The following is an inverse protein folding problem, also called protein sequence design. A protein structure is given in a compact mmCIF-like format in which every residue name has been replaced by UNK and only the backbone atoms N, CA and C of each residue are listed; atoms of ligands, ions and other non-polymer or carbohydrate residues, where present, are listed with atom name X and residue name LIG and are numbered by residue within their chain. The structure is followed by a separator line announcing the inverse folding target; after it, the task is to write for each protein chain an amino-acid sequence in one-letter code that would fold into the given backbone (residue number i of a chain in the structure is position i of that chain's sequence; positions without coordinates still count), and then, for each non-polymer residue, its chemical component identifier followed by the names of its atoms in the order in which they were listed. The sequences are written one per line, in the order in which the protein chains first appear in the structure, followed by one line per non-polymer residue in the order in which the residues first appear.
data_IF_278664037150
#
_entry.id   IF_278664037150
#
_cell.length_a   1.000
_cell.length_b   1.000
_cell.length_c   1.000
_cell.angle_alpha   90.00
_cell.angle_beta   90.00
_cell.angle_gamma   90.00
#
_symmetry.space_group_name_H-M   'P 1'
#
loop_
_entity.id
_entity.type
_entity.pdbx_description
1 polymer ?
#
# COMPACT_ATOMS: atom_id res chain seq x y z
N UNK A 1 6.50 -17.52 11.19
CA UNK A 1 7.25 -16.36 11.18
C UNK A 1 6.62 -15.28 10.37
N UNK A 2 6.39 -14.20 10.56
CA UNK A 2 5.60 -13.13 9.89
C UNK A 2 7.07 -12.77 9.12
N UNK A 3 7.00 -12.41 7.69
CA UNK A 3 8.12 -11.53 6.94
C UNK A 3 7.66 -10.48 6.91
N UNK A 4 9.10 -9.82 6.59
CA UNK A 4 8.25 -8.25 6.90
C UNK A 4 9.56 -7.57 5.56
N UNK A 5 8.56 -6.96 5.20
CA UNK A 5 9.67 -5.66 4.21
C UNK A 5 9.01 -4.10 4.49
N UNK A 6 10.19 -3.40 4.60
CA UNK A 6 10.10 -2.09 5.05
C UNK A 6 11.00 -1.10 4.52
N UNK A 7 10.38 -0.44 3.99
CA UNK A 7 10.92 1.08 2.86
C UNK A 7 10.94 1.87 3.22
N UNK A 8 11.62 3.22 2.98
CA UNK A 8 11.67 4.43 3.44
C UNK A 8 11.70 5.27 2.61
N UNK A 9 11.45 6.84 2.45
CA UNK A 9 11.86 7.82 1.49
C UNK A 9 11.99 8.95 2.54
N UNK A 10 12.66 9.90 2.18
CA UNK A 10 12.00 11.03 2.46
C UNK A 10 11.34 11.97 1.28
N UNK A 11 10.47 12.78 1.44
CA UNK A 11 9.81 13.40 0.48
C UNK A 11 9.65 14.95 0.47
N UNK A 12 10.00 15.91 -0.37
CA UNK A 12 9.96 17.15 -0.15
C UNK A 12 8.68 17.71 -0.73
N UNK A 13 7.74 17.29 0.27
CA UNK A 13 6.36 17.61 0.40
C UNK A 13 5.69 18.21 1.76
N UNK A 14 4.93 18.11 2.41
CA UNK A 14 4.41 17.72 3.99
C UNK A 14 3.60 16.88 4.19
N UNK A 15 3.84 16.56 5.57
CA UNK A 15 2.98 15.14 5.57
C UNK A 15 1.85 14.68 5.10
N UNK A 16 1.22 16.06 5.78
CA UNK A 16 -0.60 15.98 5.27
C UNK A 16 -0.77 15.86 4.12
N UNK A 17 0.07 16.29 2.98
CA UNK A 17 -0.28 16.20 2.11
C UNK A 17 0.03 14.91 1.33
N UNK A 18 1.45 14.35 1.52
CA UNK A 18 1.85 13.16 1.17
C UNK A 18 0.52 12.04 2.00
N UNK A 19 0.20 11.93 3.22
CA UNK A 19 -0.82 11.60 4.05
C UNK A 19 -2.24 11.12 2.70
N UNK A 20 -2.52 12.16 2.28
CA UNK A 20 -3.81 12.50 1.32
C UNK A 20 -3.79 11.79 0.61
N UNK A 21 -2.71 11.92 -0.29
CA UNK A 21 -2.53 10.89 -1.84
C UNK A 21 -2.45 9.73 -1.03
N UNK A 22 -1.91 9.07 0.18
CA UNK A 22 -1.77 7.38 0.05
C UNK A 22 -3.38 7.35 0.51
N UNK A 23 -3.87 8.14 1.17
CA UNK A 23 -4.83 7.71 1.90
C UNK A 23 -6.25 7.70 0.63
N UNK A 24 -6.04 8.15 0.07
CA UNK A 24 -6.84 7.63 -1.37
C UNK A 24 -6.86 6.96 -2.12
N UNK A 25 -7.21 5.93 -1.74
CA UNK A 25 -6.71 4.50 -2.35
C UNK A 25 -7.44 4.33 -4.14
N UNK A 26 -7.87 5.36 -4.42
CA UNK A 26 -8.56 5.40 -6.21
C UNK A 26 -7.19 5.90 -6.83
N UNK A 27 -6.20 6.36 -6.54
CA UNK A 27 -4.90 6.88 -6.63
C UNK A 27 -4.27 5.78 -6.81
N UNK A 28 -4.51 4.71 -6.08
CA UNK A 28 -2.97 3.69 -5.48
C UNK A 28 -2.33 3.23 -7.06
N UNK A 29 -3.20 3.72 -8.30
CA UNK A 29 -3.25 2.72 -9.38
C UNK A 29 -1.50 3.97 -10.02
N UNK A 30 -1.67 4.54 -9.30
CA UNK A 30 -0.44 5.88 -10.22
C UNK A 30 0.80 5.70 -9.35
N UNK A 31 0.75 5.28 -8.30
CA UNK A 31 2.14 5.13 -7.85
C UNK A 31 2.70 3.50 -7.47
N UNK A 32 1.71 2.57 -7.61
CA UNK A 32 2.16 1.06 -7.13
C UNK A 32 1.95 0.20 -7.98
N UNK A 33 2.89 -0.15 -8.71
CA UNK A 33 3.13 -0.86 -9.98
C UNK A 33 2.20 -2.04 -10.27
N UNK A 34 1.64 -2.73 -9.32
CA UNK A 34 0.91 -4.29 -9.74
C UNK A 34 -0.59 -3.51 -9.75
N UNK A 35 -0.93 -2.79 -8.68
CA UNK A 35 -2.29 -2.18 -8.75
C UNK A 35 -2.90 -1.30 -10.22
N UNK A 36 -4.13 -1.78 -10.55
CA UNK A 36 -4.61 -1.03 -12.38
C UNK A 36 -5.83 -0.42 -11.73
N UNK A 37 -6.14 -0.47 -10.53
CA UNK A 37 -7.40 0.18 -9.81
C UNK A 37 -7.82 0.01 -8.78
N UNK A 38 -8.12 0.95 -7.49
CA UNK A 38 -8.86 0.47 -6.25
C UNK A 38 -10.45 1.57 -6.16
N UNK A 39 -11.39 0.85 -5.89
CA UNK A 39 -12.52 1.40 -5.32
C UNK A 39 -13.27 1.46 -3.88
N UNK A 40 -13.43 2.31 -3.41
CA UNK A 40 -14.00 2.02 -2.21
C UNK A 40 -15.59 1.20 -2.40
N UNK A 41 -16.12 0.17 -1.19
CA UNK A 41 -17.26 -0.91 -1.59
C UNK A 41 -17.99 0.51 -1.60
N UNK A 42 -18.26 1.27 -0.21
CA UNK A 42 -19.02 1.95 -0.15
C UNK A 42 -18.76 3.52 -0.62
N UNK A 43 -19.31 3.98 -1.82
CA UNK A 43 -18.35 5.22 -2.25
C UNK A 43 -18.17 6.16 -1.28
N UNK A 44 -19.07 5.94 -0.51
CA UNK A 44 -19.05 7.97 0.43
C UNK A 44 -18.11 7.54 1.60
N UNK A 45 -17.19 6.01 1.79
CA UNK A 45 -17.06 5.66 2.61
C UNK A 45 -15.03 6.79 3.74
N UNK A 46 -14.49 6.43 2.51
CA UNK A 46 -13.55 7.62 2.47
C UNK A 46 -12.32 6.80 3.58
N UNK A 47 -11.23 7.33 3.68
CA UNK A 47 -10.05 6.93 4.28
C UNK A 47 -10.39 6.67 6.02
N UNK A 48 -11.17 5.77 6.91
CA UNK A 48 -11.78 5.99 7.49
C UNK A 48 -11.82 4.92 8.26
N UNK A 49 -11.12 4.11 9.53
CA UNK A 49 -10.87 2.94 10.30
C UNK A 49 -12.66 2.34 9.74
N UNK A 50 -12.12 0.89 9.29
CA UNK A 50 -13.51 0.09 9.20
C UNK A 50 -13.63 0.00 7.79
N UNK A 51 -13.63 1.36 6.72
CA UNK A 51 -13.54 1.23 5.55
C UNK A 51 -13.33 0.45 5.03
N UNK A 52 -13.91 -0.27 3.74
CA UNK A 52 -12.97 -1.49 2.84
C UNK A 52 -13.29 -0.64 1.07
N UNK A 53 -12.44 -1.22 0.44
CA UNK A 53 -11.84 -1.52 -0.93
C UNK A 53 -11.61 -2.03 -1.16
N UNK A 54 -11.73 -2.30 -2.68
CA UNK A 54 -11.69 -3.26 -3.84
C UNK A 54 -10.24 -3.11 -4.44
N UNK A 55 -9.19 -3.92 -4.86
CA UNK A 55 -8.20 -3.81 -5.58
C UNK A 55 -8.29 -4.58 -6.70
N UNK A 56 -7.95 -4.24 -7.57
CA UNK A 56 -7.41 -5.13 -8.86
C UNK A 56 -6.10 -5.44 -9.36
N UNK A 57 -5.22 -6.21 -9.31
CA UNK A 57 -3.47 -6.02 -9.26
C UNK A 57 -3.50 -6.97 -10.63
N UNK A 58 -2.16 -6.61 -10.94
CA UNK A 58 -1.65 -7.42 -12.14
C UNK A 58 -0.35 -7.80 -12.09
N UNK A 59 0.00 -8.87 -12.49
CA UNK A 59 1.45 -9.03 -12.82
C UNK A 59 1.49 -10.05 -13.96
N UNK A 60 2.22 -9.17 -15.19
CA UNK A 60 1.91 -10.10 -16.35
C UNK A 60 1.03 -10.43 -16.86
N UNK A 61 0.74 -11.92 -16.68
CA UNK A 61 -0.80 -12.24 -17.45
C UNK A 61 -1.62 -12.29 -16.63
N UNK A 62 -1.05 -12.64 -15.23
CA UNK A 62 -2.03 -12.95 -13.61
C UNK A 62 -2.50 -11.67 -13.42
N UNK A 63 -3.90 -11.44 -12.77
CA UNK A 63 -4.31 -10.71 -12.56
C UNK A 63 -5.44 -11.78 -11.68
N UNK A 64 -5.39 -10.40 -10.06
CA UNK A 64 -6.37 -10.94 -9.08
C UNK A 64 -6.72 -9.56 -8.17
N UNK A 65 -7.91 -9.92 -7.59
CA UNK A 65 -8.72 -8.92 -6.78
C UNK A 65 -8.39 -9.56 -5.34
N UNK A 66 -8.22 -8.09 -4.89
CA UNK A 66 -8.01 -8.34 -3.13
C UNK A 66 -9.10 -7.57 -2.46
N UNK A 67 -9.63 -7.33 -1.18
CA UNK A 67 -10.47 -6.16 -0.65
C UNK A 67 -9.88 -6.38 0.58
N UNK A 68 -9.60 -4.60 0.45
CA UNK A 68 -8.84 -4.44 2.02
C UNK A 68 -9.45 -3.36 2.87
N UNK A 69 -9.15 -3.61 4.33
CA UNK A 69 -10.17 -2.76 5.17
C UNK A 69 -9.03 -1.88 6.08
N UNK A 70 -9.31 -0.58 6.24
CA UNK A 70 -8.61 0.17 6.97
C UNK A 70 -8.65 0.30 8.01
N UNK A 71 -7.59 -0.26 8.41
CA UNK A 71 -7.10 -0.51 10.10
C UNK A 71 -6.96 0.82 11.22
N UNK A 72 -6.23 1.92 10.35
CA UNK A 72 -5.41 2.36 10.88
C UNK A 72 -5.51 3.59 10.10
N UNK A 73 -6.09 5.31 10.03
CA UNK A 73 -6.23 5.91 9.51
C UNK A 73 -5.75 7.54 10.34
N UNK A 74 -4.36 7.68 10.49
CA UNK A 74 -4.18 9.41 11.36
C UNK A 74 -4.06 10.13 10.73
N UNK A 75 -4.67 11.36 10.18
CA UNK A 75 -4.23 12.20 9.26
C UNK A 75 -2.88 13.09 9.37
N UNK A 76 -1.90 12.76 8.12
CA UNK A 76 -0.31 13.12 8.73
C UNK A 76 0.44 12.30 9.24
N UNK A 77 0.46 11.25 9.91
CA UNK A 77 0.60 10.19 10.97
C UNK A 77 0.86 8.69 10.49
N UNK A 78 -0.54 8.26 10.01
CA UNK A 78 -0.24 7.06 9.61
C UNK A 78 -1.48 6.47 8.89
N UNK A 79 -1.36 5.34 8.11
CA UNK A 79 -2.76 4.96 7.23
C UNK A 79 -2.08 3.50 7.48
N UNK A 80 -3.25 2.47 7.16
CA UNK A 80 -2.74 0.50 7.29
C UNK A 80 -4.05 0.12 6.84
N UNK A 81 -4.08 -1.26 6.30
CA UNK A 81 -5.27 -1.37 5.89
C UNK A 81 -4.83 -3.00 6.08
N UNK A 82 -5.55 -4.20 6.04
CA UNK A 82 -5.35 -4.78 5.94
C UNK A 82 -6.21 -6.00 5.13
N UNK A 83 -4.62 -6.68 3.92
CA UNK A 83 -5.38 -7.47 2.32
C UNK A 83 -5.78 -8.95 2.76
N UNK A 84 -7.11 -8.85 2.31
CA UNK A 84 -7.62 -10.25 1.77
C UNK A 84 -7.78 -10.60 0.23
N UNK A 85 -7.54 -11.96 -0.10
CA UNK A 85 -7.61 -12.53 -1.34
C UNK A 85 -8.12 -13.76 -1.14
N UNK A 86 -9.59 -14.16 -2.09
CA UNK A 86 -10.44 -15.15 -1.59
C UNK A 86 -10.96 -15.41 -0.39
N UNK A 87 -11.05 -14.69 0.39
CA UNK A 87 -11.59 -14.90 1.84
C UNK A 87 -10.38 -14.70 3.31
N UNK A 88 -8.56 -15.09 2.45
CA UNK A 88 -8.27 -15.05 3.48
C UNK A 88 -7.21 -13.72 3.70
N UNK A 89 -7.07 -13.59 4.92
CA UNK A 89 -5.87 -12.43 5.11
C UNK A 89 -4.95 -12.50 4.61
N UNK A 90 -3.80 -11.76 3.59
CA UNK A 90 -2.81 -12.25 3.53
C UNK A 90 -1.39 -11.23 3.95
N UNK A 91 -1.98 -10.06 3.73
CA UNK A 91 -1.02 -9.33 4.45
C UNK A 91 -1.75 -7.77 4.95
N UNK A 92 -0.87 -6.99 5.49
CA UNK A 92 -0.86 -6.08 5.92
C UNK A 92 0.13 -4.82 5.53
N UNK A 93 -0.31 -3.52 5.14
CA UNK A 93 0.23 -2.32 4.16
C UNK A 93 -0.05 -1.49 5.35
N UNK A 94 1.21 -1.16 5.93
CA UNK A 94 1.34 -0.04 6.88
C UNK A 94 2.26 0.97 6.28
N UNK A 95 1.63 2.56 6.11
CA UNK A 95 2.19 4.19 6.00
C UNK A 95 2.47 5.14 7.36
N UNK A 96 3.53 5.34 7.21
CA UNK A 96 4.07 6.22 8.28
C UNK A 96 4.20 7.54 7.86
N UNK A 97 4.50 8.55 8.12
CA UNK A 97 4.53 9.44 7.98
C UNK A 97 5.44 10.74 9.19
N UNK A 98 6.56 10.59 8.99
CA UNK A 98 7.13 11.74 9.97
C UNK A 98 7.64 13.09 9.37
N UNK A 99 7.42 14.17 9.85
CA UNK A 99 7.87 15.76 9.02
C UNK A 99 9.17 15.75 9.98
N UNK A 100 9.86 16.09 8.68
CA UNK A 100 11.34 15.57 9.11
C UNK A 100 11.96 17.33 9.21
N UNK A 101 11.53 18.29 8.34
CA UNK A 101 11.62 19.45 7.96
C UNK A 101 10.56 20.50 8.12
N UNK A 102 10.46 21.31 7.81
CA UNK A 102 9.32 22.57 7.35
C UNK A 102 9.41 21.76 5.63
N UNK A 103 8.01 21.66 5.02
CA UNK A 103 8.28 21.07 4.00
C UNK A 103 8.46 19.07 3.63
N UNK A 104 9.02 18.73 4.61
CA UNK A 104 9.19 17.94 4.17
C UNK A 104 9.49 16.34 4.88
N UNK A 105 9.10 15.51 4.64
CA UNK A 105 8.20 14.20 5.58
C UNK A 105 9.20 13.11 4.84
N UNK A 106 9.40 11.65 5.89
CA UNK A 106 9.92 10.49 5.87
C UNK A 106 8.62 9.69 5.75
N UNK A 107 8.31 9.07 4.86
CA UNK A 107 7.53 7.97 4.58
C UNK A 107 8.20 6.64 4.52
N UNK A 108 7.31 5.35 5.54
CA UNK A 108 8.25 4.45 5.90
C UNK A 108 6.86 3.58 5.37
N UNK A 109 7.21 2.50 4.62
CA UNK A 109 5.81 1.55 3.96
C UNK A 109 6.80 -0.08 4.94
N UNK A 110 5.78 -0.35 5.39
CA UNK A 110 5.80 -1.56 5.74
C UNK A 110 4.66 -3.05 5.54
N UNK A 111 5.72 -4.11 4.73
CA UNK A 111 4.73 -4.52 4.36
C UNK A 111 5.05 -6.07 5.20
N UNK A 112 3.50 -6.45 6.11
CA UNK A 112 3.24 -7.26 6.82
C UNK A 112 2.81 -8.70 6.21
N UNK A 113 3.56 -9.77 6.20
CA UNK A 113 2.76 -10.90 5.45
C UNK A 113 2.26 -11.97 6.59
N UNK A 114 0.70 -11.84 6.20
CA UNK A 114 -0.12 -12.36 7.67
C UNK A 114 -0.55 -13.75 7.20
N UNK A 115 -0.13 -14.54 6.10
CA UNK A 115 -0.54 -16.26 5.51
C UNK A 115 -0.34 -16.52 6.48
N UNK A 116 -1.13 -17.99 6.70
CA UNK A 116 -0.54 -18.97 7.21
C UNK A 116 -0.22 -19.83 6.34
N UNK A 117 0.53 -20.73 7.35
CA UNK A 117 1.93 -21.64 6.04
C UNK A 117 1.49 -22.10 5.07
N UNK A 118 -0.13 -22.82 4.87
CA UNK A 118 -0.47 -23.55 3.56
C UNK A 118 -1.46 -22.26 2.94
N UNK A 119 -1.84 -21.04 3.19
CA UNK A 119 -2.04 -19.98 2.58
C UNK A 119 -1.18 -19.33 1.88
N UNK A 120 0.34 -19.33 2.58
CA UNK A 120 1.62 -18.60 2.03
C UNK A 120 2.05 -19.63 0.68
N UNK A 121 1.83 -21.05 1.39
CA UNK A 121 2.52 -21.86 0.57
C UNK A 121 1.90 -21.85 -1.32
N UNK A 122 0.35 -22.13 -0.79
CA UNK A 122 -1.00 -21.71 -2.17
C UNK A 122 -0.29 -20.20 -2.87
N UNK A 123 -0.14 -19.56 -2.16
CA UNK A 123 -0.24 -18.06 -2.16
C UNK A 123 1.05 -17.67 -3.20
N UNK A 124 2.79 -18.31 -3.25
CA UNK A 124 3.20 -18.70 -4.13
C UNK A 124 2.98 -19.12 -5.39
N UNK A 125 2.51 -20.02 -5.34
CA UNK A 125 1.72 -20.86 -6.59
C UNK A 125 0.79 -19.83 -7.40
N UNK A 126 -0.40 -19.04 -6.74
CA UNK A 126 -1.07 -18.49 -7.22
C UNK A 126 -0.79 -17.19 -7.35
N UNK A 127 0.38 -16.54 -6.99
CA UNK A 127 0.00 -15.13 -8.01
C UNK A 127 2.02 -15.36 -9.02
N UNK A 128 2.38 -16.25 -8.61
CA UNK A 128 3.32 -16.72 -9.69
C UNK A 128 4.74 -15.95 -9.64
N UNK A 129 4.77 -15.43 -8.32
CA UNK A 129 6.15 -15.24 -8.64
C UNK A 129 6.58 -15.68 -7.26
N UNK A 130 7.91 -16.30 -7.60
CA UNK A 130 8.65 -17.55 -6.60
C UNK A 130 9.64 -16.47 -5.65
N UNK A 131 10.15 -15.47 -5.75
CA UNK A 131 10.53 -14.67 -4.79
C UNK A 131 9.85 -13.31 -4.35
N UNK A 132 8.78 -13.65 -3.68
CA UNK A 132 7.43 -12.61 -3.85
C UNK A 132 8.02 -11.57 -2.59
N UNK A 133 9.14 -11.75 -1.74
CA UNK A 133 9.74 -10.55 -0.54
C UNK A 133 10.46 -9.95 -1.72
N UNK A 134 11.23 -10.29 -2.58
CA UNK A 134 11.99 -9.14 -3.22
C UNK A 134 11.09 -8.47 -3.93
N UNK A 135 10.31 -9.43 -4.94
CA UNK A 135 9.29 -8.66 -5.92
C UNK A 135 8.21 -7.38 -5.12
N UNK A 136 7.96 -7.98 -3.63
CA UNK A 136 7.47 -6.84 -2.95
C UNK A 136 8.28 -5.35 -2.33
N UNK A 137 9.37 -5.76 -2.29
CA UNK A 137 10.26 -4.56 -1.99
C UNK A 137 10.88 -3.93 -2.91
N UNK A 138 10.83 -4.33 -4.15
CA UNK A 138 11.12 -3.72 -5.60
C UNK A 138 9.77 -2.81 -6.10
N UNK A 139 8.60 -3.14 -5.67
CA UNK A 139 7.20 -2.52 -5.74
C UNK A 139 7.31 -1.16 -5.10
N UNK A 140 7.48 -1.39 -3.59
CA UNK A 140 7.15 -0.84 -2.52
C UNK A 140 8.05 0.42 -2.95
N UNK A 141 9.55 -0.04 -3.34
CA UNK A 141 10.82 1.21 -3.65
C UNK A 141 10.17 2.30 -4.36
N UNK A 142 9.90 1.23 -5.88
CA UNK A 142 9.07 2.20 -6.84
C UNK A 142 7.73 3.33 -6.52
N UNK A 143 6.96 2.64 -5.72
CA UNK A 143 5.77 3.03 -5.08
C UNK A 143 5.83 4.37 -4.76
N UNK A 144 7.28 4.51 -3.21
CA UNK A 144 7.94 5.63 -3.01
C UNK A 144 7.94 6.86 -3.59
N UNK A 145 8.72 6.25 -4.48
CA UNK A 145 9.60 7.31 -5.71
C UNK A 145 8.65 7.63 -6.48
N UNK A 146 7.29 6.77 -7.37
CA UNK A 146 6.37 7.65 -7.69
C UNK A 146 5.53 8.55 -6.80
N UNK A 147 5.37 7.83 -5.59
CA UNK A 147 4.52 8.88 -4.63
C UNK A 147 5.79 10.44 -4.64
N UNK A 148 6.64 10.16 -4.73
CA UNK A 148 7.48 11.12 -4.40
C UNK A 148 7.36 12.43 -4.93
N UNK A 149 7.49 11.53 -6.82
CA UNK A 149 7.65 12.88 -7.89
C UNK A 149 6.39 13.37 -8.02
N UNK A 150 4.94 12.69 -7.86
CA UNK A 150 3.71 13.14 -7.83
C UNK A 150 3.71 14.45 -7.07
N UNK A 151 4.03 13.95 -5.32
CA UNK A 151 3.85 14.66 -4.52
C UNK A 151 4.84 16.24 -4.32
N UNK A 152 6.52 15.96 -4.61
CA UNK A 152 7.15 17.26 -5.28
C UNK A 152 6.35 18.17 -6.01
N UNK A 153 5.97 17.30 -6.77
CA UNK A 153 5.23 18.01 -8.14
C UNK A 153 3.85 19.04 -8.11
N UNK A 154 3.57 18.59 -7.05
CA UNK A 154 2.11 19.53 -6.58
C UNK A 154 2.74 20.14 -5.71
N UNK A 155 3.61 20.44 -4.93
CA UNK A 155 4.55 21.14 -3.98
C UNK A 155 4.64 22.43 -4.89
N UNK A 156 4.84 22.60 -5.49
CA UNK A 156 5.81 23.47 -6.73
C UNK A 156 4.46 24.62 -6.91
#
# INVERSE_FOLDING_TARGET
MDENVKVERVISAPADTVWAMVADVTRMREWSPENVGCEWIVEQQGPVVGARFRGTNRNGKKTWKTVSKVVDAQPAQSFAFDVSATGFRVARSEYRFETQAAGECRVTETFIDQRGKIVHWLGGVISGVPERLEHNRAGMEATLARLAAAAESSAT
#
